data_IF_216774633775
#
_entry.id   IF_216774633775
#
_cell.length_a   1.000
_cell.length_b   1.000
_cell.length_c   1.000
_cell.angle_alpha   90.00
_cell.angle_beta   90.00
_cell.angle_gamma   90.00
#
_symmetry.space_group_name_H-M   'P 1'
#
loop_
_entity.id
_entity.type
_entity.pdbx_description
1 polymer ?
#
# COMPACT_ATOMS: atom_id res chain seq x y z
N UNK A 1 -34.04 -23.33 0.03
CA UNK A 1 -32.61 -23.01 0.79
C UNK A 1 -31.89 -21.91 1.03
N UNK A 2 -32.59 -20.78 1.45
CA UNK A 2 -32.16 -19.65 1.73
C UNK A 2 -30.72 -19.35 1.26
N UNK A 3 -29.88 -18.89 0.15
CA UNK A 3 -28.75 -18.17 0.19
C UNK A 3 -28.32 -17.16 0.82
N UNK A 4 -28.28 -17.29 2.36
CA UNK A 4 -27.56 -15.77 2.95
C UNK A 4 -26.88 -15.29 2.16
N UNK A 5 -26.97 -13.55 2.00
CA UNK A 5 -26.50 -12.87 1.45
C UNK A 5 -24.72 -12.83 2.33
N UNK A 6 -23.64 -13.61 1.56
CA UNK A 6 -22.57 -13.39 2.44
C UNK A 6 -22.23 -12.31 1.80
N UNK A 7 -22.13 -10.86 2.04
CA UNK A 7 -21.32 -9.88 1.32
C UNK A 7 -19.76 -10.26 2.70
N UNK A 8 -19.00 -9.92 2.09
CA UNK A 8 -17.74 -10.28 2.48
C UNK A 8 -17.76 -9.10 3.36
N UNK A 9 -16.49 -9.47 4.74
CA UNK A 9 -16.52 -8.58 5.13
C UNK A 9 -15.34 -7.24 4.91
N UNK A 10 -15.91 -6.34 5.33
CA UNK A 10 -15.03 -5.20 4.55
C UNK A 10 -13.52 -4.61 5.83
N UNK A 11 -12.93 -4.70 5.45
CA UNK A 11 -11.55 -4.56 6.58
C UNK A 11 -10.92 -3.17 6.25
N UNK A 12 -10.98 -2.52 7.13
CA UNK A 12 -10.25 -0.97 6.81
C UNK A 12 -9.29 -1.26 7.03
N UNK A 13 -8.63 -1.39 5.92
CA UNK A 13 -6.95 -0.91 5.54
C UNK A 13 -6.71 0.54 5.44
N UNK A 14 -5.06 1.01 6.13
CA UNK A 14 -4.42 1.90 5.76
C UNK A 14 -2.64 1.76 5.72
N UNK A 15 -2.60 2.28 4.47
CA UNK A 15 -1.59 2.67 4.54
C UNK A 15 -0.13 4.19 4.68
N UNK A 16 1.03 3.91 5.57
CA UNK A 16 1.49 4.88 5.45
C UNK A 16 2.92 4.92 5.35
N UNK A 17 3.84 5.91 4.84
CA UNK A 17 4.85 5.52 4.22
C UNK A 17 5.72 7.10 4.44
N UNK A 18 6.87 6.89 5.00
CA UNK A 18 7.41 7.85 6.14
C UNK A 18 8.61 8.05 5.64
N UNK A 19 9.75 8.95 5.83
CA UNK A 19 11.55 8.57 5.72
C UNK A 19 11.61 9.62 6.91
N UNK A 20 12.85 9.73 6.82
CA UNK A 20 14.07 9.94 8.12
C UNK A 20 14.57 11.76 7.34
N UNK A 21 14.64 11.23 5.97
CA UNK A 21 15.52 12.51 5.45
C UNK A 21 14.61 12.58 3.97
N UNK A 22 14.37 14.22 3.51
CA UNK A 22 13.46 14.54 2.57
C UNK A 22 13.76 14.29 1.35
N UNK A 23 12.62 13.48 0.71
CA UNK A 23 12.49 13.37 -0.65
C UNK A 23 11.11 13.44 -1.54
N UNK A 24 11.53 13.49 -2.59
CA UNK A 24 10.74 13.93 -3.75
C UNK A 24 10.17 11.63 -4.47
N UNK A 25 9.28 11.36 -3.60
CA UNK A 25 9.13 9.65 -3.69
C UNK A 25 8.32 8.96 -4.39
N UNK A 26 8.74 7.89 -4.88
CA UNK A 26 7.79 7.07 -6.42
C UNK A 26 6.77 6.47 -4.83
N UNK A 27 5.75 6.29 -4.85
CA UNK A 27 4.71 5.55 -4.36
C UNK A 27 3.69 4.71 -5.19
N UNK A 28 3.57 2.92 -4.90
CA UNK A 28 2.50 2.63 -5.78
C UNK A 28 1.54 1.94 -4.64
N UNK A 29 0.42 1.53 -5.07
CA UNK A 29 -0.82 1.20 -3.99
C UNK A 29 -1.70 1.01 -4.37
N UNK A 30 -2.29 -0.25 -3.88
CA UNK A 30 -3.38 -0.70 -4.14
C UNK A 30 -4.52 0.53 -3.67
N UNK A 31 -5.63 0.81 -4.58
CA UNK A 31 -6.50 1.96 -4.52
C UNK A 31 -7.66 1.05 -4.67
N UNK A 32 -8.20 0.18 -5.30
CA UNK A 32 -9.22 -0.96 -5.32
C UNK A 32 -9.00 -2.03 -5.47
N UNK A 33 -9.88 -3.14 -4.91
CA UNK A 33 -9.84 -4.39 -5.18
C UNK A 33 -10.38 -4.71 -6.54
N UNK A 34 -9.49 -5.31 -7.02
CA UNK A 34 -10.51 -5.88 -8.12
C UNK A 34 -11.28 -7.11 -8.16
N UNK A 35 -11.96 -7.41 -8.58
CA UNK A 35 -12.96 -8.47 -8.57
C UNK A 35 -12.90 -9.79 -8.54
N UNK A 36 -11.53 -10.07 -9.29
CA UNK A 36 -10.94 -11.52 -9.79
C UNK A 36 -8.91 -10.86 -9.91
N UNK A 37 -8.58 -12.23 -10.41
CA UNK A 37 -7.19 -11.60 -10.28
C UNK A 37 -6.73 -11.55 -11.72
N UNK A 38 -7.81 -11.70 -12.50
CA UNK A 38 -7.66 -11.50 -14.45
C UNK A 38 -7.47 -10.30 -14.84
N UNK A 39 -8.48 -9.86 -13.94
CA UNK A 39 -8.72 -8.04 -14.10
C UNK A 39 -7.59 -7.39 -13.94
N UNK A 40 -6.87 -7.95 -13.00
CA UNK A 40 -5.44 -7.15 -11.99
C UNK A 40 -4.23 -7.87 -13.06
N UNK A 41 -4.32 -8.69 -13.27
CA UNK A 41 -3.09 -9.79 -14.14
C UNK A 41 -3.31 -8.58 -15.76
N UNK A 42 -4.50 -8.16 -16.22
CA UNK A 42 -4.64 -7.67 -17.88
C UNK A 42 -4.13 -6.41 -17.32
N UNK A 43 -4.73 -5.73 -16.20
CA UNK A 43 -4.17 -4.66 -16.33
C UNK A 43 -4.25 -3.93 -14.53
N UNK A 44 -2.53 -4.09 -14.36
CA UNK A 44 -2.28 -3.68 -12.56
C UNK A 44 -2.23 -2.47 -12.29
N UNK A 45 -1.90 -1.62 -12.92
CA UNK A 45 -2.04 -0.13 -13.22
C UNK A 45 -3.44 0.80 -12.82
N UNK A 46 -4.35 0.18 -12.95
CA UNK A 46 -5.65 0.29 -12.43
C UNK A 46 -5.95 0.02 -11.29
N UNK A 47 -5.61 -0.80 -10.67
CA UNK A 47 -5.34 -0.82 -9.36
C UNK A 47 -4.52 -0.55 -8.47
N UNK A 48 -3.50 -0.61 -9.20
CA UNK A 48 -2.12 0.04 -8.32
C UNK A 48 -1.44 1.19 -9.27
N UNK A 49 -2.10 2.51 -9.09
CA UNK A 49 -1.42 3.44 -9.68
C UNK A 49 -0.21 3.93 -9.28
N UNK A 50 0.56 5.06 -9.87
CA UNK A 50 1.74 5.52 -9.06
C UNK A 50 1.58 7.22 -8.81
N UNK A 51 2.11 7.36 -7.92
CA UNK A 51 1.92 8.93 -7.62
C UNK A 51 3.32 9.42 -7.21
N UNK A 52 3.59 10.68 -6.90
CA UNK A 52 4.77 10.94 -6.65
C UNK A 52 4.16 12.12 -5.16
N UNK A 53 5.14 11.76 -4.39
CA UNK A 53 4.75 12.40 -3.08
C UNK A 53 5.76 13.07 -2.21
N UNK A 54 6.19 14.58 -2.22
CA UNK A 54 7.22 15.18 -1.26
C UNK A 54 6.87 14.61 0.23
N UNK A 55 7.85 13.85 0.70
CA UNK A 55 8.21 13.69 2.03
C UNK A 55 9.24 14.07 2.60
N UNK A 56 8.80 14.37 4.13
CA UNK A 56 10.04 14.70 5.03
C UNK A 56 9.66 14.51 6.59
N UNK A 57 10.46 14.21 7.59
CA UNK A 57 9.82 14.10 8.70
C UNK A 57 9.11 15.14 9.39
N UNK A 58 8.13 14.01 9.69
CA UNK A 58 6.93 15.10 10.08
C UNK A 58 5.68 15.22 9.49
N UNK A 59 6.26 14.85 7.64
CA UNK A 59 5.72 14.56 6.45
C UNK A 59 5.15 13.40 5.84
N UNK A 60 4.52 12.88 6.43
CA UNK A 60 4.29 11.28 6.06
C UNK A 60 3.16 11.25 4.52
N UNK A 61 3.24 10.82 4.04
CA UNK A 61 1.85 10.00 3.01
C UNK A 61 1.11 9.08 3.94
N UNK A 62 -0.05 8.43 3.21
CA UNK A 62 -1.45 7.93 4.11
C UNK A 62 -2.78 7.75 2.60
N UNK A 63 -2.62 6.95 2.64
CA UNK A 63 -4.27 6.12 2.10
C UNK A 63 -4.78 5.03 2.95
N UNK A 64 -5.82 5.16 2.68
CA UNK A 64 -6.74 4.29 3.45
C UNK A 64 -8.25 3.65 2.59
N UNK A 65 -8.45 2.53 3.15
CA UNK A 65 -9.39 2.19 1.64
C UNK A 65 -10.07 0.66 2.83
N UNK A 66 -11.04 0.39 2.52
CA UNK A 66 -11.92 -0.96 2.52
C UNK A 66 -11.57 -2.21 1.62
N UNK A 67 -10.91 -3.31 2.26
CA UNK A 67 -10.79 -4.32 1.14
C UNK A 67 -11.67 -5.70 1.84
N UNK A 68 -12.25 -6.21 1.01
CA UNK A 68 -12.66 -7.87 1.45
C UNK A 68 -11.98 -8.63 1.90
N UNK A 69 -10.93 -8.99 0.81
CA UNK A 69 -9.35 -9.50 1.08
C UNK A 69 -7.82 -8.66 1.51
N UNK A 70 -7.87 -8.08 2.12
CA UNK A 70 -6.26 -7.63 2.61
C UNK A 70 -5.49 -8.10 2.45
N UNK A 71 -5.18 -9.55 2.77
CA UNK A 71 -4.38 -10.67 2.69
C UNK A 71 -3.65 -10.97 1.31
N UNK A 72 -4.39 -10.99 0.33
CA UNK A 72 -4.87 -10.85 -1.12
C UNK A 72 -3.88 -9.90 -1.74
N UNK A 73 -4.83 -8.15 -1.58
CA UNK A 73 -4.77 -7.16 -2.40
C UNK A 73 -3.93 -6.26 -1.64
N UNK A 74 -3.64 -5.88 -0.30
CA UNK A 74 -3.51 -4.97 0.27
C UNK A 74 -1.55 -4.65 -0.07
N UNK A 75 -1.49 -3.58 -0.52
CA UNK A 75 0.05 -3.21 -1.15
C UNK A 75 0.38 -1.87 -1.12
N UNK A 76 1.36 -1.72 -0.54
CA UNK A 76 2.04 -0.24 -0.56
C UNK A 76 3.74 -0.53 -0.96
N UNK A 77 4.38 0.03 -1.65
CA UNK A 77 5.48 0.28 -2.48
C UNK A 77 6.10 1.74 -2.66
N UNK A 78 7.17 2.27 -2.00
CA UNK A 78 8.01 3.42 -2.28
C UNK A 78 9.25 3.36 -2.29
N UNK A 79 9.54 3.82 -3.18
CA UNK A 79 11.42 4.35 -3.65
C UNK A 79 11.82 5.72 -3.66
N UNK A 80 12.89 5.84 -3.88
CA UNK A 80 13.81 6.99 -4.55
C UNK A 80 13.31 7.20 -6.07
N UNK A 81 12.66 6.10 -6.65
CA UNK A 81 12.67 6.48 -8.40
C UNK A 81 14.14 6.84 -8.60
N UNK A 82 14.07 7.60 -9.56
CA UNK A 82 15.65 8.62 -9.97
C UNK A 82 16.38 9.39 -9.46
N UNK A 83 15.66 10.15 -8.18
CA UNK A 83 16.35 10.24 -7.12
C UNK A 83 17.14 9.97 -6.07
N UNK A 84 18.47 10.67 -5.80
CA UNK A 84 19.60 10.34 -5.68
C UNK A 84 19.03 10.60 -4.05
N UNK A 85 19.98 9.61 -3.09
CA UNK A 85 20.35 9.46 -1.49
C UNK A 85 19.61 8.20 -1.03
N UNK A 86 19.86 7.97 0.24
CA UNK A 86 19.21 7.12 1.05
C UNK A 86 18.46 7.69 2.61
N UNK A 87 17.23 7.99 2.02
CA UNK A 87 15.86 8.58 3.17
C UNK A 87 15.68 8.02 3.72
N UNK A 88 15.86 6.88 3.84
CA UNK A 88 15.55 5.76 4.88
C UNK A 88 13.79 5.54 5.31
N UNK A 89 13.75 4.89 4.32
CA UNK A 89 12.14 5.05 3.97
C UNK A 89 11.59 3.62 5.17
N UNK A 90 10.11 3.80 5.40
CA UNK A 90 9.72 3.15 6.74
C UNK A 90 8.03 2.79 5.84
N UNK A 91 7.57 1.78 5.77
CA UNK A 91 6.03 1.97 6.19
C UNK A 91 5.55 0.99 6.80
N UNK A 92 4.35 1.22 6.72
CA UNK A 92 3.07 0.74 8.38
C UNK A 92 1.90 0.23 6.81
N UNK A 93 1.45 -1.01 7.33
CA UNK A 93 0.31 -1.49 6.05
C UNK A 93 -0.63 -1.87 7.87
N UNK A 94 -1.72 -0.81 7.90
CA UNK A 94 -2.76 -1.65 9.13
C UNK A 94 -3.98 -1.93 8.45
N UNK A 95 -4.46 -3.30 9.14
CA UNK A 95 -5.64 -4.15 9.20
C UNK A 95 -6.78 -3.66 10.37
N UNK A 96 -7.86 -2.91 10.14
CA UNK A 96 -8.69 -3.05 11.45
C UNK A 96 -8.03 -1.97 12.44
N UNK A 97 -6.91 -1.24 12.47
CA UNK A 97 -6.45 -0.20 13.11
C UNK A 97 -5.05 -1.29 14.22
N UNK A 98 -4.70 -2.38 13.63
CA UNK A 98 -3.66 -3.21 13.78
C UNK A 98 -2.45 -3.00 12.82
N UNK A 99 -1.17 -2.58 12.96
CA UNK A 99 0.04 -2.78 12.18
C UNK A 99 -0.01 -4.13 12.29
N UNK A 100 -0.04 -4.83 10.56
CA UNK A 100 0.49 -6.15 10.21
C UNK A 100 1.64 -6.03 9.60
N UNK A 101 1.93 -5.55 8.93
CA UNK A 101 3.37 -5.26 8.06
C UNK A 101 3.79 -3.98 8.75
N UNK A 102 5.32 -4.02 8.89
CA UNK A 102 5.77 -2.77 9.20
C UNK A 102 7.83 -3.04 8.53
N UNK A 103 7.87 -2.26 7.45
CA UNK A 103 9.28 -2.35 6.89
C UNK A 103 10.02 -1.03 6.74
N UNK A 104 11.42 -1.29 6.87
CA UNK A 104 12.39 0.14 6.72
C UNK A 104 13.21 -0.52 5.54
N UNK A 105 13.89 1.02 4.96
CA UNK A 105 15.11 0.51 3.86
C UNK A 105 15.06 1.46 3.37
N UNK A 106 16.58 1.77 2.99
CA UNK A 106 17.46 2.63 2.50
C UNK A 106 17.08 3.75 1.68
N UNK A 107 16.33 3.19 0.73
CA UNK A 107 15.84 3.46 -0.48
C UNK A 107 14.64 3.32 -1.44
N UNK A 108 14.10 1.92 -0.61
CA UNK A 108 12.38 1.81 -0.58
C UNK A 108 12.37 0.83 0.29
N UNK A 109 10.83 0.74 0.66
CA UNK A 109 10.23 -0.52 1.20
C UNK A 109 8.66 -1.02 0.45
N UNK A 110 8.62 -2.19 0.43
CA UNK A 110 7.10 -2.70 0.36
C UNK A 110 6.45 -3.61 1.49
N UNK A 111 5.45 -2.61 1.86
CA UNK A 111 4.50 -3.64 2.97
C UNK A 111 3.15 -4.01 1.82
N UNK A 112 3.22 -5.29 2.36
CA UNK A 112 2.59 -6.39 1.47
C UNK A 112 1.88 -7.51 2.87
N UNK A 113 0.34 -7.93 2.60
CA UNK A 113 0.43 -9.39 3.35
C UNK A 113 0.78 -10.26 2.65
N UNK A 114 0.31 -9.82 1.52
CA UNK A 114 0.95 -11.23 0.24
C UNK A 114 2.15 -11.33 0.20
N UNK A 115 2.99 -12.62 -0.23
CA UNK A 115 4.45 -12.98 -0.29
C UNK A 115 3.89 -12.90 -1.91
N UNK A 116 4.92 -12.12 -2.83
CA UNK A 116 5.20 -11.62 -4.07
C UNK A 116 6.31 -12.49 -4.55
#
# INVERSE_FOLDING_TARGET
MSRADDNPVMHHVKYTVSVDHPIYADIYYLDQEPAQFSDYSHNPYQFVPNIHADLAPGKAWSYELDLARPEVWAVVTASTGTEPGTPQFHCNLTVDGKVVVSKDGAKGVLCSLRNW
#
